data_IF_953464776600
#
_entry.id   IF_953464776600
#
_cell.length_a   1.000
_cell.length_b   1.000
_cell.length_c   1.000
_cell.angle_alpha   90.00
_cell.angle_beta   90.00
_cell.angle_gamma   90.00
#
_symmetry.space_group_name_H-M   'P 1'
#
loop_
_entity.id
_entity.type
_entity.pdbx_description
1 polymer ?
#
# COMPACT_ATOMS: atom_id res chain seq x y z
N UNK A 1 5.74 -2.29 -8.00
CA UNK A 1 4.70 -1.62 -7.31
C UNK A 1 5.67 -0.50 -6.30
N UNK A 2 6.82 -1.26 -6.19
CA UNK A 2 7.34 0.14 -4.81
C UNK A 2 7.76 1.01 -5.62
N UNK A 3 8.62 1.14 -6.52
CA UNK A 3 9.01 2.41 -7.83
C UNK A 3 7.96 2.75 -8.13
N UNK A 4 6.70 2.22 -8.54
CA UNK A 4 5.85 3.29 -8.95
C UNK A 4 4.99 3.66 -8.26
N UNK A 5 4.63 3.41 -6.54
CA UNK A 5 4.14 4.04 -5.65
C UNK A 5 5.03 5.20 -5.18
N UNK A 6 6.33 4.84 -4.99
CA UNK A 6 7.02 6.10 -4.48
C UNK A 6 7.42 7.04 -5.87
N UNK A 7 7.81 6.57 -6.98
CA UNK A 7 7.75 7.72 -7.87
C UNK A 7 6.41 8.59 -8.26
N UNK A 8 5.06 8.10 -7.92
CA UNK A 8 3.69 8.44 -8.29
C UNK A 8 3.49 8.51 -9.61
N UNK A 9 4.18 8.25 -10.60
CA UNK A 9 3.81 8.27 -12.09
C UNK A 9 2.37 7.07 -12.79
N UNK A 10 2.36 6.52 -11.69
CA UNK A 10 1.29 5.51 -12.12
C UNK A 10 -0.10 6.14 -12.62
N UNK A 11 -0.46 5.51 -13.85
CA UNK A 11 -1.80 6.19 -14.29
C UNK A 11 -3.14 6.15 -13.17
N UNK A 12 -4.12 6.36 -13.37
CA UNK A 12 -5.23 6.00 -11.71
C UNK A 12 -5.80 4.64 -12.07
N UNK A 13 -5.69 3.69 -13.13
CA UNK A 13 -6.19 2.64 -13.24
C UNK A 13 -5.00 2.05 -12.44
N UNK A 14 -3.81 1.98 -13.14
CA UNK A 14 -2.83 1.41 -12.21
C UNK A 14 -2.63 1.73 -10.85
N UNK A 15 -3.22 3.25 -10.45
CA UNK A 15 -3.27 3.43 -9.31
C UNK A 15 -4.11 2.85 -7.98
N UNK A 16 -5.93 2.57 -8.87
CA UNK A 16 -6.66 1.73 -8.38
C UNK A 16 -6.17 -0.09 -8.22
N UNK A 17 -5.81 -0.74 -9.37
CA UNK A 17 -4.90 -2.09 -9.44
C UNK A 17 -4.11 -2.04 -8.04
N UNK A 18 -3.10 -1.13 -7.84
CA UNK A 18 -2.19 -1.15 -6.56
C UNK A 18 -3.07 -1.38 -5.09
N UNK A 19 -3.82 -0.14 -5.13
CA UNK A 19 -4.88 -0.67 -3.76
C UNK A 19 -5.44 -1.51 -3.65
N UNK A 20 -6.14 -1.69 -5.08
CA UNK A 20 -6.73 -3.61 -4.82
C UNK A 20 -5.94 -4.55 -4.01
N UNK A 21 -4.85 -4.55 -4.45
CA UNK A 21 -3.89 -5.49 -4.63
C UNK A 21 -3.26 -5.20 -3.07
N UNK A 22 -2.94 -3.96 -2.31
CA UNK A 22 -2.87 -3.84 -0.86
C UNK A 22 -3.96 -4.36 -0.35
N UNK A 23 -5.47 -4.05 -0.31
CA UNK A 23 -6.60 -4.48 0.16
C UNK A 23 -6.79 -5.64 0.32
N UNK A 24 -6.50 -6.54 -0.95
CA UNK A 24 -6.86 -7.89 -0.85
C UNK A 24 -6.14 -8.41 0.18
N UNK A 25 -4.52 -8.31 -0.15
CA UNK A 25 -3.70 -8.98 0.26
C UNK A 25 -3.47 -8.68 1.77
N UNK A 26 -3.67 -7.42 2.47
CA UNK A 26 -4.15 -7.26 3.62
C UNK A 26 -5.04 -7.51 4.24
N UNK A 27 -6.01 -8.06 3.76
CA UNK A 27 -7.37 -8.76 4.50
C UNK A 27 -7.12 -10.25 4.61
N UNK A 28 -6.33 -10.67 3.97
CA UNK A 28 -5.95 -11.67 3.50
C UNK A 28 -5.05 -12.06 5.02
N UNK A 29 -3.83 -11.56 4.90
CA UNK A 29 -3.07 -11.64 5.90
C UNK A 29 -3.70 -10.91 7.68
N UNK A 30 -4.25 -10.47 7.90
CA UNK A 30 -5.21 -9.75 8.81
C UNK A 30 -5.87 -11.39 8.89
N UNK A 31 -6.77 -12.12 8.65
CA UNK A 31 -7.38 -13.47 8.72
C UNK A 31 -6.66 -14.25 9.07
N UNK A 32 -5.26 -14.94 8.78
CA UNK A 32 -4.34 -15.63 9.13
C UNK A 32 -3.35 -15.18 10.22
N UNK A 33 -3.35 -13.46 10.76
CA UNK A 33 -2.77 -13.18 12.11
C UNK A 33 -3.88 -13.52 13.23
N UNK A 34 -5.02 -13.19 12.66
CA UNK A 34 -6.07 -12.98 13.93
C UNK A 34 -6.85 -14.55 13.76
N UNK A 35 -6.63 -15.76 13.08
CA UNK A 35 -7.30 -17.04 13.05
C UNK A 35 -7.20 -17.89 14.36
N UNK A 36 -6.61 -17.59 15.22
CA UNK A 36 -6.46 -18.43 16.10
C UNK A 36 -5.57 -19.39 16.26
N UNK A 37 -4.84 -19.73 15.27
CA UNK A 37 -3.74 -20.74 15.32
C UNK A 37 -2.86 -20.04 15.81
N UNK A 38 -2.40 -21.21 16.23
CA UNK A 38 -0.71 -21.41 16.36
C UNK A 38 0.26 -21.01 15.54
N UNK A 39 0.61 -19.37 15.87
CA UNK A 39 1.95 -19.60 14.11
C UNK A 39 3.10 -19.48 15.28
N UNK A 40 4.44 -19.75 14.31
CA UNK A 40 5.55 -20.03 15.01
C UNK A 40 6.17 -18.14 14.76
N UNK A 41 6.93 -18.07 15.47
CA UNK A 41 7.67 -16.87 15.77
C UNK A 41 8.38 -16.07 14.44
N UNK A 42 8.83 -16.98 13.25
CA UNK A 42 9.13 -17.14 12.29
C UNK A 42 8.25 -16.19 10.70
N UNK A 43 6.80 -17.37 11.48
CA UNK A 43 5.69 -16.74 10.58
C UNK A 43 5.15 -15.36 11.47
N UNK A 44 5.28 -15.52 12.27
CA UNK A 44 4.97 -13.84 13.17
C UNK A 44 5.42 -12.72 12.16
N UNK A 45 7.04 -12.77 12.43
CA UNK A 45 7.68 -11.79 11.79
C UNK A 45 7.65 -11.56 10.16
N UNK A 46 7.26 -12.23 9.64
CA UNK A 46 6.94 -12.75 7.98
C UNK A 46 5.88 -12.03 7.76
N UNK A 47 4.68 -12.13 8.62
CA UNK A 47 3.26 -11.59 8.61
C UNK A 47 3.36 -9.99 8.79
N UNK A 48 4.29 -9.63 10.19
CA UNK A 48 4.71 -8.38 10.18
C UNK A 48 5.08 -7.49 9.39
N UNK A 49 6.06 -8.22 8.86
CA UNK A 49 7.08 -7.32 7.50
C UNK A 49 6.37 -7.37 6.01
N UNK A 50 5.35 -8.31 5.77
CA UNK A 50 4.59 -8.12 4.64
C UNK A 50 3.51 -7.03 5.04
N UNK A 51 3.19 -7.06 6.66
CA UNK A 51 1.91 -5.90 6.58
C UNK A 51 2.68 -4.16 6.51
N UNK A 52 3.73 -4.23 6.94
CA UNK A 52 5.08 -3.17 7.30
C UNK A 52 4.97 -2.27 5.77
N UNK A 53 5.43 -3.80 4.78
CA UNK A 53 5.17 -3.67 3.19
C UNK A 53 4.20 -2.97 2.75
N UNK A 54 2.96 -3.69 3.14
CA UNK A 54 2.05 -2.96 2.65
C UNK A 54 1.20 -1.97 2.99
N UNK A 55 1.67 -1.61 4.33
CA UNK A 55 1.27 0.42 4.50
C UNK A 55 2.30 1.30 3.79
N UNK A 56 3.67 0.73 3.65
CA UNK A 56 4.11 1.61 2.91
C UNK A 56 4.27 1.86 1.60
N UNK A 57 3.54 0.86 0.71
CA UNK A 57 3.08 1.20 -0.54
C UNK A 57 1.90 2.28 -0.23
N UNK A 58 1.18 1.78 0.56
CA UNK A 58 -0.05 2.70 0.46
C UNK A 58 0.38 4.10 0.73
N UNK A 59 1.24 4.46 1.73
CA UNK A 59 1.67 5.35 2.05
C UNK A 59 2.34 6.54 1.37
N UNK A 60 3.23 5.73 0.16
CA UNK A 60 3.53 6.04 -1.02
C UNK A 60 2.61 6.17 -1.95
N UNK A 61 1.77 5.85 -2.28
CA UNK A 61 0.66 6.01 -3.60
C UNK A 61 0.05 7.13 -2.55
N UNK A 62 -0.79 7.13 -1.21
CA UNK A 62 -1.46 8.32 -0.95
C UNK A 62 -0.42 9.92 -0.87
N UNK A 63 0.91 9.78 -0.32
CA UNK A 63 1.76 10.81 -1.01
C UNK A 63 1.67 11.37 -2.24
N UNK A 64 1.83 10.24 -3.13
CA UNK A 64 1.88 10.68 -4.70
C UNK A 64 0.71 11.60 -5.20
N UNK A 65 -0.45 11.50 -4.61
CA UNK A 65 -1.71 11.43 -4.68
C UNK A 65 -2.23 13.13 -4.60
N UNK A 66 -1.66 13.02 -3.25
CA UNK A 66 -1.50 14.42 -2.26
C UNK A 66 -0.63 15.82 -3.39
N UNK A 67 0.50 14.84 -3.44
CA UNK A 67 1.92 15.76 -4.70
C UNK A 67 0.66 15.93 -6.02
N UNK A 68 0.04 15.20 -6.46
CA UNK A 68 -0.41 15.64 -7.82
C UNK A 68 -2.36 16.76 -7.56
N UNK A 69 -2.40 16.68 -6.59
CA UNK A 69 -3.55 17.22 -6.01
C UNK A 69 -3.04 19.13 -5.82
N UNK A 70 -2.08 18.91 -5.12
CA UNK A 70 -1.33 20.70 -4.73
C UNK A 70 -0.69 20.97 -6.53
N UNK A 71 -0.25 20.38 -7.57
CA UNK A 71 0.57 20.89 -8.67
C UNK A 71 -0.67 21.22 -8.98
N UNK A 72 -1.75 20.96 -9.42
CA UNK A 72 -3.24 21.67 -10.00
C UNK A 72 -3.69 23.13 -9.78
N UNK A 73 -3.63 23.15 -8.34
CA UNK A 73 -3.61 24.72 -7.48
C UNK A 73 -3.03 25.77 -7.84
N UNK A 74 -1.83 25.84 -8.52
CA UNK A 74 -0.89 26.39 -8.98
C UNK A 74 -0.79 27.24 -10.13
N UNK A 75 -2.19 26.90 -11.09
CA UNK A 75 -2.42 27.48 -12.71
C UNK A 75 -3.07 28.12 -12.82
N UNK A 76 -3.42 29.08 -11.99
CA UNK A 76 -4.42 30.29 -12.16
C UNK A 76 -3.48 31.62 -11.55
N UNK A 77 -2.83 31.44 -12.54
CA UNK A 77 -2.09 33.43 -13.14
C UNK A 77 -1.91 33.94 -14.51
#
# INVERSE_FOLDING_TARGET
MRRETALGNAPQERQREIMKFITENGECLARVATSGLHLTDDLKARILSTFLTLMNLRENLDRSNMRSSFGRSGQIR
#
